data_IF_314925992196
#
_entry.id   IF_314925992196
#
_cell.length_a   1.000
_cell.length_b   1.000
_cell.length_c   1.000
_cell.angle_alpha   90.00
_cell.angle_beta   90.00
_cell.angle_gamma   90.00
#
_symmetry.space_group_name_H-M   'P 1'
#
loop_
_entity.id
_entity.type
_entity.pdbx_description
1 polymer ?
#
# COMPACT_ATOMS: atom_id res chain seq x y z
N UNK A 1 -15.72 13.38 11.23
CA UNK A 1 -16.20 12.87 9.70
C UNK A 1 -15.57 12.40 8.99
N UNK A 2 -15.22 11.10 8.86
CA UNK A 2 -14.40 10.89 7.57
C UNK A 2 -15.18 11.21 6.22
N UNK A 3 -14.87 12.00 5.04
CA UNK A 3 -15.47 12.26 3.71
C UNK A 3 -15.55 10.78 2.73
N UNK A 4 -16.60 10.63 2.31
CA UNK A 4 -16.67 9.30 1.67
C UNK A 4 -15.64 9.39 0.55
N UNK A 5 -14.86 8.74 0.20
CA UNK A 5 -13.79 8.86 -0.99
C UNK A 5 -14.39 8.30 -1.92
N UNK A 6 -14.16 9.74 -3.19
CA UNK A 6 -15.17 9.21 -4.03
C UNK A 6 -14.52 8.60 -5.19
N UNK A 7 -15.80 7.83 -6.10
CA UNK A 7 -15.04 7.20 -7.09
C UNK A 7 -14.00 7.32 -8.06
N UNK A 8 -13.72 8.47 -8.02
CA UNK A 8 -12.94 9.86 -8.87
C UNK A 8 -11.64 9.66 -8.43
N UNK A 9 -11.43 9.80 -6.75
CA UNK A 9 -9.91 9.98 -6.43
C UNK A 9 -9.55 8.43 -6.46
N UNK A 10 -10.49 7.15 -6.36
CA UNK A 10 -10.26 6.03 -6.38
C UNK A 10 -9.54 5.44 -7.66
N UNK A 11 -10.01 6.46 -8.74
CA UNK A 11 -9.34 5.79 -10.17
C UNK A 11 -8.46 6.82 -10.40
N UNK A 12 -8.53 7.92 -9.85
CA UNK A 12 -7.02 8.89 -10.15
C UNK A 12 -5.84 8.06 -9.44
N UNK A 13 -6.08 7.77 -8.18
CA UNK A 13 -4.98 6.88 -7.59
C UNK A 13 -4.77 5.48 -7.73
N UNK A 14 -5.55 4.46 -8.96
CA UNK A 14 -5.36 3.39 -9.39
C UNK A 14 -4.36 4.01 -10.78
N UNK A 15 -4.48 4.54 -11.69
CA UNK A 15 -3.75 5.01 -12.33
C UNK A 15 -2.39 5.90 -12.11
N UNK A 16 -2.27 6.51 -10.79
CA UNK A 16 -1.42 6.86 -10.42
C UNK A 16 -0.40 5.64 -9.76
N UNK A 17 -1.10 4.41 -9.10
CA UNK A 17 -0.14 3.86 -8.56
C UNK A 17 0.70 2.66 -9.89
N UNK A 18 -0.54 2.71 -11.09
CA UNK A 18 -0.10 1.60 -12.18
C UNK A 18 1.12 2.33 -13.09
N UNK A 19 1.19 3.37 -12.83
CA UNK A 19 2.30 4.50 -13.80
C UNK A 19 3.53 4.34 -13.11
N UNK A 20 3.31 4.44 -11.20
CA UNK A 20 4.40 4.26 -11.17
C UNK A 20 5.47 2.96 -9.90
N UNK A 21 4.32 2.47 -10.24
CA UNK A 21 4.73 0.97 -9.32
C UNK A 21 4.55 -0.65 -10.40
N UNK A 22 5.18 -1.24 -10.46
CA UNK A 22 4.94 -2.62 -11.15
C UNK A 22 4.83 -3.74 -10.07
N UNK A 23 3.64 -4.51 -10.40
CA UNK A 23 3.17 -5.42 -9.43
C UNK A 23 4.09 -6.59 -9.79
N UNK A 24 4.02 -7.38 -8.74
CA UNK A 24 4.96 -8.94 -8.77
C UNK A 24 4.04 -9.95 -9.65
N UNK A 25 2.64 -9.73 -9.88
CA UNK A 25 1.73 -10.59 -11.12
C UNK A 25 1.14 -9.40 -11.91
N UNK A 26 1.30 -9.92 -13.00
CA UNK A 26 0.37 -9.17 -14.25
C UNK A 26 -0.95 -8.87 -14.21
N UNK A 27 -1.68 -10.30 -13.78
CA UNK A 27 -2.84 -10.30 -13.46
C UNK A 27 -3.54 -9.27 -12.66
N UNK A 28 -3.04 -8.52 -11.63
CA UNK A 28 -3.50 -7.80 -10.77
C UNK A 28 -3.06 -6.42 -11.71
N UNK A 29 -2.61 -6.11 -12.35
CA UNK A 29 -2.97 -5.23 -13.23
C UNK A 29 -4.29 -5.37 -14.14
N UNK A 30 -4.61 -6.12 -14.40
CA UNK A 30 -5.60 -6.69 -15.04
C UNK A 30 -6.64 -6.21 -14.52
N UNK A 31 -6.92 -7.11 -12.98
CA UNK A 31 -7.64 -7.03 -12.16
C UNK A 31 -7.83 -5.20 -11.77
N UNK A 32 -7.17 -4.70 -11.72
CA UNK A 32 -7.28 -2.98 -10.97
C UNK A 32 -7.60 -1.80 -12.17
N UNK A 33 -7.02 -2.66 -13.71
CA UNK A 33 -7.59 -1.99 -14.73
C UNK A 33 -9.22 -2.15 -14.93
N UNK A 34 -9.82 -3.18 -14.48
CA UNK A 34 -10.68 -4.13 -14.48
C UNK A 34 -12.24 -2.89 -13.84
N UNK A 35 -11.26 -2.98 -12.37
CA UNK A 35 -11.69 -1.81 -11.87
C UNK A 35 -12.22 -0.61 -11.96
N UNK A 36 -11.14 -0.15 -12.37
CA UNK A 36 -11.36 0.96 -13.20
C UNK A 36 -12.59 1.42 -14.20
N UNK A 37 -12.05 -0.08 -14.84
CA UNK A 37 -13.50 0.77 -16.17
C UNK A 37 -14.91 0.46 -15.81
N UNK A 38 -15.23 -0.12 -14.73
CA UNK A 38 -17.07 0.00 -14.04
C UNK A 38 -17.08 0.87 -12.17
N UNK A 39 -17.54 2.00 -12.87
CA UNK A 39 -17.99 3.03 -11.79
C UNK A 39 -18.67 2.31 -10.45
N UNK A 40 -19.68 1.26 -11.13
CA UNK A 40 -20.92 0.95 -10.18
C UNK A 40 -20.01 0.04 -9.15
N UNK A 41 -18.98 -0.86 -9.77
CA UNK A 41 -17.82 -1.97 -8.85
C UNK A 41 -16.76 -0.83 -8.15
N UNK A 42 -16.78 0.32 -8.71
CA UNK A 42 -15.27 0.63 -8.35
C UNK A 42 -16.35 1.62 -6.95
N UNK A 43 -17.57 2.25 -6.88
CA UNK A 43 -18.22 2.24 -5.80
C UNK A 43 -18.12 1.31 -4.21
N UNK A 44 -17.95 0.15 -4.56
CA UNK A 44 -17.72 -0.84 -3.86
C UNK A 44 -16.02 -1.12 -3.62
N UNK A 45 -15.87 -0.34 -3.91
CA UNK A 45 -13.80 -0.92 -3.99
C UNK A 45 -13.80 0.16 -2.64
N UNK A 46 -13.15 -0.84 -1.48
CA UNK A 46 -12.23 0.01 -0.13
C UNK A 46 -10.87 -0.44 0.13
N UNK A 47 -10.09 0.85 -0.47
CA UNK A 47 -8.78 0.74 -0.06
C UNK A 47 -8.69 0.59 1.35
N UNK A 48 -8.11 -0.62 1.84
CA UNK A 48 -8.05 -0.73 3.39
C UNK A 48 -6.79 -1.06 3.50
N UNK A 49 -6.31 -1.48 5.20
CA UNK A 49 -5.01 -1.85 5.92
C UNK A 49 -5.69 -3.22 6.34
N UNK A 50 -4.89 -4.20 6.25
CA UNK A 50 -5.07 -5.45 6.72
C UNK A 50 -6.42 -6.21 6.32
N UNK A 51 -6.76 -6.01 5.14
CA UNK A 51 -7.71 -6.50 3.75
C UNK A 51 -7.70 -8.35 4.13
N UNK A 52 -7.10 -8.90 5.14
CA UNK A 52 -7.16 -10.33 5.33
C UNK A 52 -8.28 -10.59 6.30
N UNK A 53 -8.67 -9.67 7.77
CA UNK A 53 -9.77 -9.46 7.83
C UNK A 53 -11.29 -9.21 7.55
N UNK A 54 -11.37 -9.16 6.37
CA UNK A 54 -11.99 -8.68 5.64
C UNK A 54 -12.55 -9.87 5.08
N UNK A 55 -14.28 -9.76 4.75
CA UNK A 55 -15.10 -11.15 3.79
C UNK A 55 -14.54 -10.91 2.71
N UNK A 56 -14.17 -10.01 1.83
CA UNK A 56 -13.79 -9.94 0.44
C UNK A 56 -12.20 -9.25 0.37
N UNK A 57 -11.22 -9.69 0.65
CA UNK A 57 -10.24 -8.71 0.73
C UNK A 57 -9.04 -9.58 -0.55
N UNK A 58 -8.45 -8.07 -0.73
CA UNK A 58 -7.21 -8.40 -2.03
C UNK A 58 -5.59 -7.76 -1.26
N UNK A 59 -5.10 -8.71 -1.63
CA UNK A 59 -3.65 -8.08 -1.09
C UNK A 59 -3.08 -8.32 -2.41
N UNK A 60 -2.06 -7.04 -3.07
CA UNK A 60 -1.57 -7.06 -4.49
C UNK A 60 -0.10 -6.76 -3.89
N UNK A 61 1.03 -6.69 -4.40
CA UNK A 61 2.29 -6.68 -4.09
C UNK A 61 3.07 -6.45 -4.79
N UNK A 62 3.95 -5.18 -5.04
CA UNK A 62 4.72 -4.75 -5.98
C UNK A 62 6.64 -5.61 -5.86
N UNK A 63 7.29 -5.41 -6.96
CA UNK A 63 8.39 -6.10 -6.78
C UNK A 63 9.40 -5.18 -5.62
N UNK A 64 9.30 -3.99 -5.02
CA UNK A 64 9.67 -3.33 -4.54
C UNK A 64 9.72 -3.47 -2.70
N UNK A 65 8.95 -4.79 -2.44
CA UNK A 65 8.77 -5.35 -0.92
C UNK A 65 8.48 -6.68 -1.14
N UNK A 66 8.86 -7.27 0.11
CA UNK A 66 8.88 -8.89 0.27
C UNK A 66 7.73 -9.75 0.55
N UNK A 67 6.66 -9.14 0.66
CA UNK A 67 5.73 -9.74 0.63
C UNK A 67 4.74 -10.37 -0.93
N UNK A 68 4.13 -11.48 0.10
CA UNK A 68 3.57 -12.38 -1.06
C UNK A 68 2.95 -11.53 -2.54
N UNK A 69 2.89 -11.94 -3.77
CA UNK A 69 2.84 -11.34 -5.14
C UNK A 69 1.15 -11.08 -4.92
N UNK A 70 0.24 -12.07 -4.54
CA UNK A 70 -1.20 -12.01 -4.42
C UNK A 70 -2.09 -12.95 -3.51
N UNK A 71 -3.16 -12.51 -2.43
CA UNK A 71 -3.82 -13.35 -2.04
C UNK A 71 -5.31 -12.75 -2.40
N UNK A 72 -5.81 -13.61 -2.18
CA UNK A 72 -7.53 -13.24 -2.34
C UNK A 72 -8.23 -14.15 -0.92
N UNK A 73 -8.86 -13.21 -0.12
CA UNK A 73 -9.29 -13.69 0.81
C UNK A 73 -10.69 -13.67 1.24
N UNK A 74 -11.55 -15.12 0.96
CA UNK A 74 -13.35 -14.96 0.70
C UNK A 74 -14.10 -15.84 1.55
N UNK A 75 -14.55 -14.85 2.65
CA UNK A 75 -15.40 -15.89 3.75
C UNK A 75 -13.52 -16.91 4.61
N UNK A 76 -13.95 -18.08 4.29
CA UNK A 76 -12.90 -18.68 5.13
C UNK A 76 -11.63 -19.42 4.09
N UNK A 77 -12.31 -18.89 2.96
CA UNK A 77 -11.34 -19.33 1.66
C UNK A 77 -10.11 -18.26 1.58
N UNK A 78 -8.91 -18.87 1.49
CA UNK A 78 -7.88 -18.28 1.02
C UNK A 78 -7.25 -18.79 -0.12
N UNK A 79 -7.06 -17.77 -1.64
CA UNK A 79 -6.39 -18.02 -2.59
C UNK A 79 -5.18 -17.64 -3.00
N UNK A 80 -3.86 -17.98 -3.65
CA UNK A 80 -3.50 -17.46 -4.22
C UNK A 80 -2.88 -17.54 -5.99
N UNK A 81 -4.10 -17.82 -6.93
CA UNK A 81 -4.56 -17.81 -7.84
C UNK A 81 -5.18 -16.70 -8.19
N UNK A 82 -4.65 -15.86 -8.87
CA UNK A 82 -5.07 -14.69 -9.53
C UNK A 82 -6.18 -14.73 -10.43
N UNK A 83 -6.46 -15.84 -11.46
CA UNK A 83 -7.11 -15.56 -12.26
C UNK A 83 -8.55 -16.50 -11.65
N UNK A 84 -8.58 -17.25 -10.70
CA UNK A 84 -9.85 -17.58 -10.77
C UNK A 84 -10.56 -16.56 -9.74
N UNK A 85 -9.81 -15.71 -8.45
CA UNK A 85 -9.98 -14.62 -8.00
C UNK A 85 -10.58 -13.70 -9.22
N UNK A 86 -10.03 -13.37 -10.26
CA UNK A 86 -10.45 -12.10 -11.37
C UNK A 86 -11.60 -12.74 -11.83
N UNK A 87 -11.96 -13.61 -12.04
CA UNK A 87 -13.30 -14.85 -12.63
C UNK A 87 -14.57 -14.35 -11.25
N UNK A 88 -14.06 -14.56 -10.23
CA UNK A 88 -15.19 -14.63 -8.91
C UNK A 88 -15.65 -13.27 -9.00
N UNK A 89 -14.33 -11.89 -9.23
CA UNK A 89 -14.57 -10.77 -8.78
C UNK A 89 -15.52 -10.00 -9.87
N UNK A 90 -15.66 -10.63 -11.16
CA UNK A 90 -16.70 -10.55 -12.52
C UNK A 90 -17.98 -10.98 -12.30
N UNK A 91 -17.59 -12.04 -11.27
CA UNK A 91 -19.34 -12.88 -11.19
C UNK A 91 -19.81 -12.15 -10.19
N UNK A 92 -19.37 -11.54 -8.93
CA UNK A 92 -20.03 -11.12 -8.09
C UNK A 92 -20.17 -9.65 -7.97
N UNK A 93 -20.02 -8.90 -8.60
CA UNK A 93 -20.15 -7.39 -8.61
C UNK A 93 -20.41 -6.54 -7.70
N UNK A 94 -21.76 -7.14 -7.22
CA UNK A 94 -22.46 -6.39 -6.29
C UNK A 94 -22.00 -6.38 -4.64
N UNK A 95 -20.84 -7.22 -4.29
CA UNK A 95 -19.59 -7.04 -2.94
C UNK A 95 -19.31 -6.54 -2.79
N UNK A 96 -19.01 -5.97 -1.54
CA UNK A 96 -18.01 -4.68 -1.69
C UNK A 96 -16.56 -5.89 -1.56
N UNK A 97 -15.74 -4.77 -1.93
CA UNK A 97 -13.96 -5.60 -2.17
C UNK A 97 -13.07 -4.62 -1.38
N UNK A 98 -12.67 -4.94 -0.73
CA UNK A 98 -11.34 -4.49 -0.15
C UNK A 98 -9.82 -4.96 -0.87
N UNK A 99 -9.25 -3.68 -0.58
CA UNK A 99 -8.19 -3.70 -1.43
C UNK A 99 -6.82 -3.40 -0.70
N UNK A 100 -5.94 -4.10 -0.43
CA UNK A 100 -4.52 -3.81 0.09
C UNK A 100 -3.37 -3.62 -0.85
N UNK A 101 -3.01 -2.68 -0.96
CA UNK A 101 -1.73 -2.72 -1.83
C UNK A 101 -0.21 -2.49 -1.14
N UNK A 102 0.34 -3.40 -1.52
CA UNK A 102 2.05 -3.41 -0.85
C UNK A 102 2.92 -2.40 -1.72
N UNK A 103 3.22 -1.80 -1.13
CA UNK A 103 4.12 -1.14 -2.11
C UNK A 103 5.34 0.11 -1.52
N UNK A 104 6.66 0.50 -1.67
CA UNK A 104 7.56 0.70 -1.20
C UNK A 104 6.99 2.39 -0.98
N UNK A 105 7.10 3.06 0.12
CA UNK A 105 6.89 4.34 0.21
C UNK A 105 5.42 4.43 0.57
N UNK A 106 3.86 3.55 0.48
CA UNK A 106 3.06 3.44 0.94
C UNK A 106 2.25 4.62 1.88
N UNK A 107 3.18 4.66 2.74
CA UNK A 107 3.24 5.55 4.13
C UNK A 107 3.56 7.31 3.43
N UNK A 108 4.02 6.99 2.38
CA UNK A 108 4.58 8.49 2.18
C UNK A 108 3.83 9.07 0.64
N UNK A 109 3.02 8.72 0.17
CA UNK A 109 2.08 8.91 -1.06
C UNK A 109 0.81 9.29 0.07
N UNK A 110 0.82 10.71 -0.27
CA UNK A 110 -0.53 11.56 -0.19
C UNK A 110 -1.75 11.16 -0.96
N UNK A 111 -1.64 10.45 -2.25
CA UNK A 111 -2.62 9.91 -3.23
C UNK A 111 -2.74 8.56 -2.60
N UNK A 112 -2.23 7.36 -1.72
CA UNK A 112 -2.44 6.68 -1.07
C UNK A 112 -3.49 6.57 0.00
N UNK A 113 -3.10 7.49 1.05
CA UNK A 113 -3.31 8.11 1.95
C UNK A 113 -4.64 8.83 1.68
N UNK A 114 -4.85 9.81 0.81
CA UNK A 114 -6.22 9.86 0.22
C UNK A 114 -7.30 9.19 0.09
N UNK A 115 -7.34 7.89 -0.17
CA UNK A 115 -7.73 6.94 -0.53
C UNK A 115 -7.77 5.90 0.40
N UNK A 116 -7.45 5.54 1.63
CA UNK A 116 -7.37 5.13 2.56
C UNK A 116 -8.40 4.94 3.42
N UNK A 117 -9.09 3.81 3.61
CA UNK A 117 -10.87 3.71 4.35
C UNK A 117 -10.35 2.94 5.53
N UNK A 118 -10.98 3.42 6.53
CA UNK A 118 -11.05 2.48 7.92
C UNK A 118 -11.97 1.02 7.83
N UNK A 119 -10.88 0.10 7.58
CA UNK A 119 -11.42 -0.90 7.95
C UNK A 119 -12.40 -1.75 9.34
N UNK A 120 -13.56 -1.83 8.63
CA UNK A 120 -14.27 -2.30 10.17
C UNK A 120 -14.49 -3.66 10.57
N UNK A 121 -13.33 -4.48 9.71
CA UNK A 121 -13.43 -5.81 10.15
C UNK A 121 -12.10 -6.21 10.91
N UNK A 122 -11.85 -5.58 11.37
CA UNK A 122 -10.28 -5.35 12.32
C UNK A 122 -11.28 -5.99 13.65
N UNK A 123 -10.54 -7.19 14.41
CA UNK A 123 -11.01 -7.67 15.75
C UNK A 123 -11.06 -6.30 16.56
N UNK A 124 -12.04 -5.99 17.06
CA UNK A 124 -12.17 -4.48 18.65
C UNK A 124 -11.07 -5.20 19.61
N UNK A 125 -10.59 -6.33 20.03
CA UNK A 125 -9.64 -6.41 20.63
C UNK A 125 -8.27 -6.30 20.37
N UNK A 126 -8.02 -5.16 19.07
CA UNK A 126 -6.86 -5.10 18.82
C UNK A 126 -6.87 -3.65 18.87
N UNK A 127 -7.93 -2.86 18.72
CA UNK A 127 -8.05 -1.30 19.15
C UNK A 127 -8.05 -0.99 20.50
N UNK A 128 -8.48 -2.03 21.52
CA UNK A 128 -8.80 -1.28 23.05
C UNK A 128 -7.60 -1.30 23.55
N UNK A 129 -6.51 -2.06 23.23
CA UNK A 129 -4.67 -1.60 23.16
C UNK A 129 -4.63 -0.06 22.96
N UNK A 130 -4.36 0.34 23.10
CA UNK A 130 -3.22 2.52 22.94
C UNK A 130 -2.68 2.08 21.75
N UNK A 131 -2.72 1.54 20.86
CA UNK A 131 -2.30 1.08 19.09
C UNK A 131 -2.32 2.26 18.59
N UNK A 132 -3.86 3.02 18.42
CA UNK A 132 -4.19 3.73 17.54
C UNK A 132 -3.46 5.39 17.64
N UNK A 133 -3.06 5.71 18.91
CA UNK A 133 -2.10 6.56 18.92
C UNK A 133 -0.54 6.28 18.79
N UNK A 134 0.08 5.17 19.10
CA UNK A 134 1.42 4.51 18.67
C UNK A 134 1.55 4.25 16.88
N UNK A 135 0.22 4.18 16.41
CA UNK A 135 -0.02 3.62 14.94
C UNK A 135 0.36 5.05 14.42
N UNK A 136 -0.35 5.91 14.83
CA UNK A 136 -0.02 7.26 14.09
C UNK A 136 1.42 7.83 14.44
N UNK A 137 2.22 7.72 15.81
CA UNK A 137 3.19 7.93 15.91
C UNK A 137 4.24 7.26 15.28
N UNK A 138 3.90 5.73 15.10
CA UNK A 138 4.81 4.72 14.73
C UNK A 138 4.79 5.32 13.17
N UNK A 139 3.69 5.33 12.37
CA UNK A 139 3.99 6.00 10.87
C UNK A 139 4.33 6.94 11.08
N UNK A 140 4.34 8.40 11.39
CA UNK A 140 5.31 9.05 11.73
C UNK A 140 6.91 9.17 12.05
N UNK A 141 6.96 8.29 12.97
CA UNK A 141 8.58 8.00 13.16
C UNK A 141 8.89 7.12 11.93
N UNK A 142 8.56 6.13 11.57
CA UNK A 142 8.64 5.58 10.11
C UNK A 142 8.67 6.65 9.25
N UNK A 143 7.84 7.78 8.82
CA UNK A 143 8.26 8.95 7.65
C UNK A 143 9.03 9.41 8.01
N UNK A 144 9.47 9.47 9.21
CA UNK A 144 10.73 10.56 9.64
C UNK A 144 11.80 9.89 8.83
N UNK A 145 12.02 8.34 9.70
CA UNK A 145 13.18 8.08 9.57
C UNK A 145 13.89 7.57 8.47
N UNK A 146 12.76 7.21 7.10
CA UNK A 146 13.09 6.64 5.80
C UNK A 146 13.50 8.06 5.31
N UNK A 147 12.97 9.01 5.55
CA UNK A 147 13.44 10.74 5.17
C UNK A 147 14.40 11.33 5.08
N UNK A 148 14.78 10.84 6.47
CA UNK A 148 16.40 11.01 6.79
C UNK A 148 17.40 10.36 5.97
N UNK A 149 16.84 8.73 6.01
CA UNK A 149 17.96 7.75 5.76
C UNK A 149 17.80 7.93 3.98
N UNK A 150 16.94 8.19 3.06
CA UNK A 150 16.74 9.00 1.86
C UNK A 150 17.44 9.98 1.16
N UNK A 151 17.20 10.92 2.59
CA UNK A 151 18.19 12.36 2.53
C UNK A 151 19.71 11.98 2.35
N UNK A 152 20.07 11.34 3.23
CA UNK A 152 21.41 10.82 3.38
C UNK A 152 21.82 10.17 2.56
N UNK A 153 20.90 9.15 1.95
CA UNK A 153 21.43 8.41 0.53
C UNK A 153 22.05 9.24 -0.35
N UNK A 154 20.79 10.51 -1.10
CA UNK A 154 21.05 11.23 -1.41
C UNK A 154 22.61 12.15 -1.27
N UNK A 155 22.71 12.76 -0.30
CA UNK A 155 24.06 13.42 -0.01
C UNK A 155 24.93 12.67 0.40
N UNK A 156 24.52 11.10 0.23
CA UNK A 156 26.00 10.61 -0.34
C UNK A 156 26.29 9.97 -1.19
N UNK A 157 25.49 10.08 -2.42
CA UNK A 157 25.77 10.11 -3.69
C UNK A 157 26.39 11.47 -4.30
N UNK A 158 25.89 12.08 -3.76
CA UNK A 158 26.35 13.75 -4.27
C UNK A 158 27.58 13.83 -3.91
N UNK A 159 28.41 13.40 -2.74
CA UNK A 159 29.53 13.83 -2.15
C UNK A 159 30.36 12.67 -2.84
N UNK A 160 29.95 11.27 -3.08
CA UNK A 160 30.97 10.37 -4.47
C UNK A 160 30.94 10.77 -5.39
N UNK A 161 29.62 11.86 -6.10
CA UNK A 161 30.31 12.24 -7.42
C UNK A 161 31.07 13.97 -7.61
N UNK A 162 31.53 13.78 -5.98
CA UNK A 162 32.29 15.41 -5.99
C UNK A 162 33.84 14.87 -5.16
N UNK A 163 34.12 13.44 -5.04
CA UNK A 163 35.06 12.62 -4.50
C UNK A 163 35.39 13.23 -3.28
N UNK A 164 34.26 13.54 -1.99
CA UNK A 164 34.68 13.99 -1.01
C UNK A 164 34.51 12.77 -0.08
N UNK A 165 35.99 12.76 0.33
CA UNK A 165 35.95 11.60 1.31
C UNK A 165 35.51 11.80 2.62
N UNK A 166 35.74 13.24 3.05
CA UNK A 166 35.41 13.44 4.47
C UNK A 166 33.90 13.17 4.54
N UNK A 167 33.18 14.04 3.80
CA UNK A 167 31.82 14.69 3.61
C UNK A 167 31.29 12.62 3.42
N UNK A 168 31.66 12.29 2.68
CA UNK A 168 30.88 10.34 2.29
C UNK A 168 31.19 9.93 3.86
N UNK A 169 32.56 9.65 4.63
CA UNK A 169 32.68 9.07 5.89
C UNK A 169 31.78 9.53 6.86
N UNK A 170 31.63 10.92 7.04
CA UNK A 170 30.54 11.43 8.01
C UNK A 170 29.20 10.97 7.46
N UNK A 171 28.28 11.22 6.22
CA UNK A 171 26.89 10.56 5.95
C UNK A 171 27.34 9.08 6.62
N UNK A 172 27.84 8.31 5.88
CA UNK A 172 28.01 6.88 6.02
C UNK A 172 27.99 6.43 7.22
N UNK A 173 28.26 7.35 8.21
CA UNK A 173 28.29 6.89 9.68
C UNK A 173 27.28 7.32 10.23
N UNK A 174 26.76 8.60 9.90
CA UNK A 174 25.39 8.69 10.20
C UNK A 174 24.45 7.92 9.53
N UNK A 175 24.14 7.45 8.65
CA UNK A 175 23.59 5.97 8.05
C UNK A 175 24.15 5.07 8.67
N UNK A 176 24.81 4.51 9.38
CA UNK A 176 24.79 3.60 9.68
C UNK A 176 24.70 3.33 11.29
N UNK A 177 24.47 4.67 12.06
CA UNK A 177 23.71 4.66 13.39
C UNK A 177 22.21 4.99 13.09
N UNK A 178 21.76 4.88 12.03
CA UNK A 178 20.21 5.46 11.87
C UNK A 178 19.65 3.83 11.47
N UNK A 179 20.22 2.79 11.19
CA UNK A 179 20.04 1.20 10.94
C UNK A 179 20.15 0.50 11.78
#
# INVERSE_FOLDING_TARGET
MQTPVSVNEKKEFIRWFLNHYQLKRRECVWILNYLMSHDSLMEKVHFVEQAEFCPRGIIMSTHCVDEVPFRFYKENIMTTDAEKSFHDIRLNKQQDLFIQLNFRSAYRSPEYAAVLETNPHIPKDLYENEKDKDLAEKVLEHSIATFQKERLMKEIDEALDRHDQETFNKLAKELSLLS
#
